data_IF_429222740613
#
_entry.id   IF_429222740613
#
_cell.length_a   1.000
_cell.length_b   1.000
_cell.length_c   1.000
_cell.angle_alpha   90.00
_cell.angle_beta   90.00
_cell.angle_gamma   90.00
#
_symmetry.space_group_name_H-M   'P 1'
#
loop_
_entity.id
_entity.type
_entity.pdbx_description
1 polymer ?
#
# COMPACT_ATOMS: atom_id res chain seq x y z
N UNK A 1 -13.30 9.83 -9.94
CA UNK A 1 -11.99 10.21 -10.98
C UNK A 1 -12.55 11.62 -11.83
N UNK A 2 -13.02 11.39 -12.49
CA UNK A 2 -13.94 12.23 -13.67
C UNK A 2 -14.51 13.67 -12.97
N UNK A 3 -15.42 13.53 -12.13
CA UNK A 3 -15.33 15.02 -11.54
C UNK A 3 -14.16 15.63 -11.06
N UNK A 4 -13.31 15.23 -10.14
CA UNK A 4 -12.22 15.37 -9.49
C UNK A 4 -11.21 16.28 -10.52
N UNK A 5 -11.26 15.89 -11.65
CA UNK A 5 -10.03 16.22 -13.05
C UNK A 5 -10.73 17.70 -13.47
N UNK A 6 -12.15 17.64 -13.32
CA UNK A 6 -12.74 19.02 -13.70
C UNK A 6 -12.38 20.11 -12.52
N UNK A 7 -12.76 19.40 -11.17
CA UNK A 7 -12.75 20.53 -10.46
C UNK A 7 -11.14 20.76 -10.05
N UNK A 8 -9.87 19.75 -10.62
CA UNK A 8 -8.72 20.05 -9.83
C UNK A 8 -7.84 19.86 -11.37
N UNK A 9 -8.38 20.71 -12.35
CA UNK A 9 -7.52 20.98 -13.39
C UNK A 9 -6.13 20.62 -13.19
N UNK A 10 -5.24 20.10 -13.79
CA UNK A 10 -3.58 20.47 -13.58
C UNK A 10 -3.18 19.19 -12.22
N UNK A 11 -3.98 18.86 -11.40
CA UNK A 11 -3.50 17.57 -10.51
C UNK A 11 -3.34 16.45 -11.03
N UNK A 12 -2.26 15.96 -10.04
CA UNK A 12 -2.00 14.50 -10.55
C UNK A 12 -3.07 13.29 -9.52
N UNK A 13 -4.07 12.85 -9.80
CA UNK A 13 -4.42 12.20 -9.27
C UNK A 13 -4.25 10.57 -8.90
N UNK A 14 -3.98 10.17 -7.89
CA UNK A 14 -3.94 8.74 -7.54
C UNK A 14 -5.04 8.30 -6.68
N UNK A 15 -6.02 7.44 -7.54
CA UNK A 15 -6.55 6.57 -6.55
C UNK A 15 -6.59 5.24 -6.26
N UNK A 16 -6.67 5.15 -4.26
CA UNK A 16 -6.19 3.68 -4.09
C UNK A 16 -7.20 3.15 -3.92
N UNK A 17 -7.21 1.64 -4.02
CA UNK A 17 -7.78 0.27 -3.80
C UNK A 17 -7.00 -0.11 -2.35
N UNK A 18 -7.89 -0.28 -1.47
CA UNK A 18 -7.74 -1.35 -0.76
C UNK A 18 -8.11 -2.77 -0.98
N UNK A 19 -7.07 -3.45 -0.64
CA UNK A 19 -6.91 -4.88 -0.27
C UNK A 19 -6.26 -5.45 0.38
N UNK A 20 -6.61 -5.57 1.40
CA UNK A 20 -6.11 -6.33 2.50
C UNK A 20 -6.42 -7.51 2.78
N UNK A 21 -7.10 -8.32 2.11
CA UNK A 21 -7.22 -9.68 2.00
C UNK A 21 -6.65 -9.86 0.61
N UNK A 22 -6.11 -9.52 0.10
CA UNK A 22 -5.44 -10.04 -1.14
C UNK A 22 -4.66 -11.52 -0.78
N UNK A 23 -3.59 -11.54 -0.20
CA UNK A 23 -2.63 -12.70 0.36
C UNK A 23 -4.01 -14.12 0.40
N UNK A 24 -4.99 -13.37 1.59
CA UNK A 24 -5.85 -14.90 1.89
C UNK A 24 -6.84 -15.11 0.78
N UNK A 25 -7.53 -14.47 -0.25
CA UNK A 25 -7.52 -15.16 -1.61
C UNK A 25 -6.65 -15.51 -2.04
N UNK A 26 -5.37 -15.44 -2.44
CA UNK A 26 -3.94 -16.38 -2.98
C UNK A 26 -4.05 -17.25 -2.42
N UNK A 27 -3.90 -17.39 -0.74
CA UNK A 27 -3.27 -18.46 -0.42
C UNK A 27 -4.79 -19.39 -0.10
N UNK A 28 -5.98 -19.01 -0.88
CA UNK A 28 -7.54 -19.54 -0.12
C UNK A 28 -7.88 -19.85 1.38
N UNK A 29 -7.22 -18.72 1.98
CA UNK A 29 -7.11 -18.88 3.56
C UNK A 29 -8.36 -18.15 4.74
N UNK A 30 -9.28 -17.67 3.19
CA UNK A 30 -10.74 -17.19 3.67
C UNK A 30 -11.78 -17.66 4.17
N UNK A 31 -12.14 -17.70 5.68
CA UNK A 31 -13.13 -18.80 5.92
C UNK A 31 -14.37 -18.66 5.43
N UNK A 32 -15.76 -19.59 4.68
CA UNK A 32 -16.44 -19.21 4.98
C UNK A 32 -17.74 -19.16 5.53
N UNK A 33 -19.12 -18.60 5.21
CA UNK A 33 -19.95 -18.01 6.16
C UNK A 33 -20.16 -18.89 7.34
N UNK A 34 -20.08 -20.37 7.21
CA UNK A 34 -19.98 -21.01 8.36
C UNK A 34 -18.73 -21.23 9.33
N UNK A 35 -17.61 -20.50 9.02
CA UNK A 35 -16.66 -21.08 9.41
C UNK A 35 -15.88 -22.36 9.76
N UNK A 36 -16.54 -23.47 8.91
CA UNK A 36 -15.93 -24.79 8.66
C UNK A 36 -15.39 -25.07 8.14
N UNK A 37 -14.91 -23.87 6.47
CA UNK A 37 -14.38 -24.38 5.80
C UNK A 37 -13.77 -23.07 4.93
N UNK A 38 -12.91 -23.47 3.89
CA UNK A 38 -12.62 -22.00 3.58
C UNK A 38 -12.69 -22.12 2.19
N UNK A 39 -12.39 -20.92 1.66
CA UNK A 39 -12.70 -20.50 0.10
C UNK A 39 -11.57 -20.83 -0.90
N UNK A 40 -11.69 -21.35 -1.79
CA UNK A 40 -10.90 -22.10 -2.88
C UNK A 40 -9.94 -20.71 -3.03
N UNK A 41 -8.57 -20.77 -3.25
CA UNK A 41 -7.37 -20.09 -3.26
C UNK A 41 -7.88 -19.63 -4.81
N UNK A 42 -7.61 -18.58 -5.36
CA UNK A 42 -7.49 -17.67 -6.31
C UNK A 42 -6.04 -18.08 -6.86
N UNK A 43 -5.76 -18.73 -8.09
CA UNK A 43 -4.49 -18.67 -9.15
C UNK A 43 -4.02 -16.86 -9.17
N UNK A 44 -2.49 -16.45 -8.75
CA UNK A 44 -2.25 -15.39 -9.44
C UNK A 44 -2.50 -15.07 -10.49
N UNK A 45 -2.28 -15.75 -11.42
CA UNK A 45 -3.11 -15.47 -12.74
C UNK A 45 -4.18 -14.55 -13.22
N UNK A 46 -5.60 -15.33 -12.14
CA UNK A 46 -6.82 -14.71 -12.10
C UNK A 46 -6.35 -13.61 -11.42
N UNK A 47 -6.11 -13.18 -10.24
CA UNK A 47 -6.37 -12.25 -9.68
C UNK A 47 -5.61 -10.90 -10.18
N UNK A 48 -4.42 -11.54 -11.15
CA UNK A 48 -3.74 -10.91 -11.60
C UNK A 48 -4.83 -10.03 -12.85
N UNK A 49 -5.14 -10.32 -13.49
CA UNK A 49 -6.13 -10.32 -14.40
C UNK A 49 -7.20 -9.42 -13.76
N UNK A 50 -7.49 -9.64 -13.13
CA UNK A 50 -8.75 -9.38 -12.01
C UNK A 50 -8.47 -7.15 -11.64
N UNK A 51 -6.98 -7.55 -11.47
CA UNK A 51 -6.72 -6.36 -10.73
C UNK A 51 -6.26 -5.37 -12.28
N UNK A 52 -5.53 -5.76 -13.41
CA UNK A 52 -5.44 -5.39 -14.13
C UNK A 52 -6.32 -4.61 -15.08
N UNK A 53 -7.46 -5.25 -14.99
CA UNK A 53 -9.27 -4.63 -15.30
C UNK A 53 -9.42 -3.26 -14.39
N UNK A 54 -9.70 -3.68 -13.04
CA UNK A 54 -9.48 -2.67 -12.05
C UNK A 54 -8.54 -1.49 -12.68
N UNK A 55 -7.14 -1.31 -12.48
CA UNK A 55 -6.24 -0.60 -13.14
C UNK A 55 -6.59 0.23 -14.18
N UNK A 56 -6.66 -0.90 -15.55
CA UNK A 56 -6.77 0.08 -16.46
C UNK A 56 -8.03 1.09 -16.40
N UNK A 57 -9.39 0.61 -16.18
CA UNK A 57 -10.14 1.36 -15.87
C UNK A 57 -10.35 2.62 -14.98
N UNK A 58 -9.23 2.87 -14.09
CA UNK A 58 -8.54 4.00 -13.36
C UNK A 58 -7.98 4.85 -14.28
N UNK A 59 -6.90 3.95 -14.82
CA UNK A 59 -6.09 4.76 -16.01
C UNK A 59 -6.64 5.22 -17.10
N UNK A 60 -7.80 4.71 -17.54
CA UNK A 60 -8.69 5.37 -18.20
C UNK A 60 -9.65 6.58 -17.90
N UNK A 61 -9.77 6.37 -16.67
CA UNK A 61 -10.04 7.79 -16.40
C UNK A 61 -9.36 9.01 -15.77
N UNK A 62 -7.72 8.70 -16.17
CA UNK A 62 -7.16 9.52 -16.16
C UNK A 62 -6.36 9.73 -14.96
N UNK A 63 -6.47 8.75 -13.70
CA UNK A 63 -5.67 8.81 -11.88
C UNK A 63 -4.81 7.80 -12.55
N UNK A 64 -3.88 7.65 -11.69
CA UNK A 64 -2.78 6.43 -11.20
C UNK A 64 -3.12 5.61 -10.42
N UNK A 65 -3.44 4.36 -10.31
CA UNK A 65 -3.65 3.50 -9.05
C UNK A 65 -2.90 3.28 -8.31
N UNK A 66 -3.30 3.20 -6.83
CA UNK A 66 -2.39 2.57 -5.97
C UNK A 66 -3.55 1.47 -4.97
N UNK A 67 -2.49 0.63 -5.04
CA UNK A 67 -2.91 -0.24 -4.17
C UNK A 67 -2.42 -0.52 -2.81
N UNK A 68 -3.07 -0.46 -1.63
CA UNK A 68 -2.52 -0.50 -0.33
C UNK A 68 -2.99 -1.51 0.59
N UNK A 69 -1.98 -2.62 0.43
CA UNK A 69 -2.15 -3.76 1.43
C UNK A 69 -1.52 -3.86 2.48
N UNK A 70 -2.00 -3.98 3.64
CA UNK A 70 -1.89 -3.99 5.14
C UNK A 70 -1.18 -5.47 5.48
N UNK A 71 -1.26 -6.12 5.19
CA UNK A 71 -1.02 -8.10 5.36
C UNK A 71 0.68 -7.71 5.41
N UNK A 72 1.12 -8.67 5.88
CA UNK A 72 2.34 -9.25 6.04
C UNK A 72 3.34 -10.11 5.38
N UNK A 73 2.41 -10.56 4.31
CA UNK A 73 2.73 -11.37 3.18
C UNK A 73 2.29 -10.53 1.64
N UNK A 74 1.86 -8.98 1.90
CA UNK A 74 1.84 -8.35 0.55
C UNK A 74 2.29 -8.71 -0.65
N UNK A 75 1.50 -8.87 -1.66
CA UNK A 75 2.18 -9.77 -2.86
C UNK A 75 2.88 -8.10 -3.69
N UNK A 76 3.62 -7.66 -3.78
CA UNK A 76 4.26 -6.39 -3.86
C UNK A 76 4.34 -6.47 -5.63
N UNK A 77 5.17 -7.44 -5.54
CA UNK A 77 5.44 -7.92 -7.50
C UNK A 77 3.92 -8.04 -8.02
N UNK A 78 3.01 -8.50 -7.54
CA UNK A 78 1.97 -9.11 -8.51
C UNK A 78 1.25 -7.85 -8.62
N UNK A 79 0.86 -7.05 -7.77
CA UNK A 79 -0.02 -5.71 -7.41
C UNK A 79 1.05 -4.56 -9.19
N UNK A 80 2.09 -4.94 -8.72
CA UNK A 80 3.28 -3.97 -9.84
C UNK A 80 3.22 -4.62 -10.89
N UNK A 81 2.92 -5.76 -11.58
CA UNK A 81 2.75 -6.19 -12.59
C UNK A 81 2.02 -5.95 -13.10
N UNK A 82 0.81 -5.84 -12.34
CA UNK A 82 -0.71 -5.49 -12.63
C UNK A 82 -0.93 -4.15 -13.27
N UNK A 83 0.24 -3.19 -12.40
CA UNK A 83 -0.29 -1.89 -13.26
C UNK A 83 -0.24 -1.10 -12.01
N UNK A 84 -0.18 -1.16 -10.76
CA UNK A 84 -0.05 -0.15 -9.78
C UNK A 84 0.50 0.14 -8.86
N UNK A 85 0.77 0.82 -8.36
CA UNK A 85 1.51 1.72 -7.17
C UNK A 85 1.14 0.80 -6.40
N UNK A 86 2.24 0.45 -5.28
CA UNK A 86 2.54 -0.47 -4.01
C UNK A 86 2.09 0.53 -3.08
N UNK A 87 1.37 0.46 -1.93
CA UNK A 87 1.39 0.71 -0.34
C UNK A 87 1.45 -0.04 0.63
N UNK A 88 2.39 -0.12 1.71
CA UNK A 88 2.31 -1.00 2.78
C UNK A 88 2.89 -0.89 4.04
N UNK A 89 2.78 -1.17 4.95
CA UNK A 89 3.38 -0.94 6.16
C UNK A 89 4.82 -1.81 6.33
N UNK A 90 6.03 -1.51 6.01
CA UNK A 90 6.87 -2.16 5.74
C UNK A 90 7.79 -3.02 6.98
N UNK A 91 6.72 -2.70 8.55
CA UNK A 91 7.12 -3.05 9.97
C UNK A 91 6.48 -4.27 10.11
N UNK A 92 5.50 -4.45 9.30
CA UNK A 92 4.67 -5.67 9.56
C UNK A 92 4.80 -6.79 8.46
N UNK A 93 6.13 -6.52 7.52
CA UNK A 93 5.75 -7.10 6.42
C UNK A 93 6.83 -8.22 6.45
N UNK A 94 7.14 -9.74 5.93
CA UNK A 94 7.31 -10.87 6.09
C UNK A 94 8.77 -10.54 5.39
N UNK A 95 9.88 -10.98 5.69
CA UNK A 95 11.11 -11.06 5.40
C UNK A 95 11.82 -11.29 3.79
N UNK A 96 10.85 -12.08 3.05
CA UNK A 96 10.50 -12.79 2.10
C UNK A 96 9.94 -11.63 0.89
N UNK A 97 9.37 -10.60 1.61
CA UNK A 97 8.50 -9.94 0.65
C UNK A 97 9.62 -8.20 0.47
N UNK A 98 10.69 -8.30 1.51
CA UNK A 98 11.48 -7.13 1.48
C UNK A 98 12.35 -7.36 0.03
N UNK A 99 12.95 -8.46 -0.70
CA UNK A 99 13.35 -8.17 -1.69
C UNK A 99 12.64 -8.02 -2.63
N UNK A 100 11.12 -8.15 -2.89
CA UNK A 100 10.25 -7.78 -3.88
C UNK A 100 10.40 -6.18 -3.75
N UNK A 101 10.16 -5.66 -2.24
CA UNK A 101 10.35 -3.88 -1.99
C UNK A 101 11.76 -3.67 -2.61
N UNK A 102 12.77 -4.17 -2.34
CA UNK A 102 14.06 -3.72 -2.59
C UNK A 102 14.12 -3.73 -4.54
N UNK A 103 13.75 -4.53 -5.07
CA UNK A 103 13.43 -5.03 -6.74
C UNK A 103 12.46 -3.63 -7.17
N UNK A 104 11.44 -3.09 -6.41
CA UNK A 104 10.66 -2.25 -6.57
C UNK A 104 11.46 -0.86 -6.72
N UNK A 105 12.59 -0.60 -6.02
CA UNK A 105 13.09 0.61 -5.86
C UNK A 105 14.35 0.37 -7.06
N UNK A 106 15.18 -0.57 -6.97
CA UNK A 106 16.00 -1.04 -8.11
C UNK A 106 15.07 -0.64 -9.64
N UNK A 107 13.95 -0.85 -9.65
CA UNK A 107 12.87 -0.97 -11.16
C UNK A 107 12.66 0.92 -11.22
N UNK A 108 13.13 1.68 -10.42
CA UNK A 108 12.83 2.91 -10.53
C UNK A 108 11.23 3.45 -10.02
N UNK A 109 10.42 2.39 -9.16
CA UNK A 109 9.33 2.35 -9.37
C UNK A 109 8.45 3.39 -7.68
N UNK A 110 8.02 4.35 -8.22
CA UNK A 110 7.67 5.32 -6.46
C UNK A 110 6.85 3.61 -5.80
N UNK A 111 6.73 3.50 -4.41
CA UNK A 111 6.17 2.81 -3.24
C UNK A 111 5.82 4.28 -1.87
N UNK A 112 5.02 3.85 -1.78
CA UNK A 112 4.36 4.46 -0.47
C UNK A 112 4.55 3.57 0.85
N UNK A 113 5.29 4.08 1.65
CA UNK A 113 5.55 3.30 2.96
C UNK A 113 5.01 4.16 3.69
N UNK A 114 4.05 3.27 4.73
CA UNK A 114 3.27 3.37 5.87
C UNK A 114 4.03 3.39 7.19
N UNK A 115 4.79 3.92 6.92
CA UNK A 115 6.08 4.34 8.51
C UNK A 115 5.44 5.25 9.65
N UNK A 116 4.24 5.98 9.19
CA UNK A 116 3.60 6.89 9.86
C UNK A 116 2.46 6.03 11.03
N UNK A 117 2.83 5.84 12.67
CA UNK A 117 1.90 5.11 13.06
C UNK A 117 0.28 5.65 13.17
N UNK A 118 -0.95 4.91 12.85
CA UNK A 118 -2.19 5.01 13.49
C UNK A 118 -2.11 4.89 14.34
N UNK A 119 -3.06 5.33 15.54
CA UNK A 119 -3.70 6.65 15.76
C UNK A 119 -2.44 7.67 15.37
N UNK A 120 -2.36 8.85 14.86
CA UNK A 120 -1.28 9.86 15.07
C UNK A 120 -1.38 10.50 16.09
N UNK A 121 -0.16 10.34 17.09
CA UNK A 121 -0.01 10.26 18.27
C UNK A 121 1.03 11.88 18.27
N UNK A 122 0.72 12.68 19.15
CA UNK A 122 0.76 14.01 18.94
C UNK A 122 2.40 14.04 19.01
N UNK A 123 3.26 12.75 19.57
CA UNK A 123 4.38 13.63 20.15
C UNK A 123 5.58 12.58 19.06
N UNK A 124 5.03 12.54 17.57
CA UNK A 124 5.99 11.78 16.69
C UNK A 124 7.58 12.60 16.53
N UNK A 125 8.39 11.26 17.01
CA UNK A 125 9.82 12.04 16.54
C UNK A 125 10.15 11.89 15.47
N UNK A 126 9.96 12.77 14.49
CA UNK A 126 10.45 12.86 13.02
C UNK A 126 11.90 11.95 12.91
N UNK A 127 12.32 12.32 13.71
CA UNK A 127 13.67 11.41 14.02
C UNK A 127 13.90 9.95 14.22
N UNK A 128 12.72 9.24 14.85
CA UNK A 128 12.55 7.92 14.98
C UNK A 128 12.08 7.21 13.59
N UNK A 129 10.86 8.11 12.79
CA UNK A 129 10.93 7.71 11.85
C UNK A 129 12.27 7.50 10.61
N UNK A 130 12.42 8.50 10.26
CA UNK A 130 13.73 8.61 9.87
C UNK A 130 14.81 7.30 10.11
N UNK A 131 14.99 7.17 11.26
CA UNK A 131 15.69 6.45 11.80
C UNK A 131 15.31 4.94 11.53
N UNK A 132 14.38 4.60 11.26
CA UNK A 132 13.27 3.22 11.18
C UNK A 132 13.47 3.01 9.66
N UNK A 133 13.10 3.77 9.20
CA UNK A 133 13.22 4.29 7.41
C UNK A 133 14.68 3.82 6.88
N UNK A 134 16.18 4.68 7.84
CA UNK A 134 17.36 4.48 7.33
C UNK A 134 17.97 2.65 8.05
N UNK A 135 17.12 2.48 8.87
CA UNK A 135 17.47 1.00 9.02
C UNK A 135 17.00 0.03 7.70
N UNK A 136 15.88 0.28 7.26
CA UNK A 136 15.12 -0.71 6.15
C UNK A 136 15.82 -0.67 5.30
N UNK A 137 15.79 0.31 4.32
CA UNK A 137 16.87 0.65 3.70
C UNK A 137 18.16 -0.02 3.19
N UNK A 138 18.83 0.49 4.81
CA UNK A 138 20.28 -0.36 4.71
C UNK A 138 20.00 -1.92 4.71
N UNK A 139 19.25 -1.95 5.44
CA UNK A 139 18.28 -4.19 5.44
C UNK A 139 18.37 -4.56 4.23
N UNK A 140 17.80 -3.76 3.12
CA UNK A 140 17.76 -3.90 1.65
C UNK A 140 18.58 -3.38 0.68
N UNK A 141 19.78 -2.81 1.13
CA UNK A 141 21.00 -2.71 0.75
C UNK A 141 20.60 -1.50 -0.61
N UNK A 142 19.85 -0.53 -0.19
CA UNK A 142 19.51 0.83 -0.94
C UNK A 142 20.47 1.90 -0.28
N UNK A 143 20.66 2.67 -0.69
CA UNK A 143 21.49 4.12 -0.72
C UNK A 143 19.81 5.02 -0.59
N UNK A 144 19.82 5.66 0.58
CA UNK A 144 18.64 6.29 0.85
C UNK A 144 18.64 7.50 -0.05
N UNK A 145 19.30 7.93 -0.77
CA UNK A 145 19.94 8.88 -1.79
C UNK A 145 19.34 8.71 -3.05
N UNK A 146 19.50 7.39 -3.25
CA UNK A 146 18.55 6.75 -4.46
C UNK A 146 17.41 6.77 -4.19
N UNK A 147 17.06 6.08 -3.16
CA UNK A 147 15.58 5.72 -2.27
C UNK A 147 14.88 7.16 -2.89
N UNK A 148 15.20 8.31 -2.24
CA UNK A 148 14.58 9.62 -2.16
C UNK A 148 13.49 9.47 -3.33
N UNK A 149 13.76 9.33 -4.32
CA UNK A 149 13.31 10.06 -5.63
C UNK A 149 12.10 9.36 -6.04
N UNK A 150 12.13 7.71 -5.22
CA UNK A 150 11.02 6.85 -5.58
C UNK A 150 10.29 6.98 -4.14
N UNK A 151 10.36 7.25 -2.93
CA UNK A 151 9.81 6.80 -1.91
C UNK A 151 8.90 7.82 -0.97
N UNK A 152 7.22 7.52 -1.09
CA UNK A 152 6.40 8.23 -0.54
C UNK A 152 6.30 8.02 0.84
N UNK A 153 6.39 8.43 1.82
CA UNK A 153 6.00 8.42 3.25
C UNK A 153 4.72 8.58 3.86
N UNK A 154 4.09 7.78 4.17
CA UNK A 154 2.33 7.58 4.37
C UNK A 154 1.81 7.54 5.80
N UNK A 155 0.97 7.42 6.42
CA UNK A 155 0.34 6.86 7.61
C UNK A 155 0.48 5.12 7.36
N UNK A 156 0.49 4.13 8.16
CA UNK A 156 0.42 2.96 8.10
C UNK A 156 -0.95 2.63 7.71
N UNK A 157 -1.63 2.58 8.28
CA UNK A 157 -3.61 2.55 7.72
C UNK A 157 -3.69 3.83 7.62
N UNK A 158 -5.54 3.44 7.04
CA UNK A 158 -6.39 5.05 7.02
C UNK A 158 -6.46 5.50 8.26
N UNK A 159 -6.83 7.16 8.13
CA UNK A 159 -6.83 7.83 8.94
C UNK A 159 -8.54 7.35 9.98
N UNK A 160 -8.39 6.11 10.16
CA UNK A 160 -10.13 6.19 11.02
C UNK A 160 -10.52 6.95 12.25
N UNK A 161 -11.81 8.24 12.19
CA UNK A 161 -12.30 9.17 12.60
C UNK A 161 -12.64 8.37 13.98
N UNK A 162 -11.95 8.06 14.35
CA UNK A 162 -12.26 7.39 15.75
C UNK A 162 -11.23 8.05 16.78
N UNK A 163 -10.76 9.03 16.18
CA UNK A 163 -10.18 10.16 17.20
C UNK A 163 -10.19 11.63 17.01
N UNK A 164 -11.54 11.92 16.18
CA UNK A 164 -11.69 12.85 16.38
C UNK A 164 -12.90 12.80 17.50
N UNK A 165 -12.78 12.64 18.61
CA UNK A 165 -13.96 12.99 19.68
C UNK A 165 -13.79 14.13 19.98
N UNK A 166 -15.27 15.29 19.85
CA UNK A 166 -15.31 16.30 19.82
C UNK A 166 -15.46 16.72 21.11
N UNK A 167 -14.39 17.27 21.59
CA UNK A 167 -14.82 17.67 22.65
C UNK A 167 -15.04 19.46 22.21
N UNK A 168 -16.61 19.58 22.15
CA UNK A 168 -17.39 20.57 22.67
C UNK A 168 -18.36 20.77 23.37
N UNK A 169 -18.04 21.15 23.89
CA UNK A 169 -19.10 21.34 25.22
C UNK A 169 -18.22 22.71 26.39
N UNK A 170 -19.38 23.16 26.15
CA UNK A 170 -20.40 24.37 26.89
C UNK A 170 -18.99 25.61 26.62
#
# INVERSE_FOLDING_TARGET
>A
VIDLRRRLPGADLILQVDEPVLPAVLSGSIPNASGLHRQRAVSQARASQALQEVYQSISAAGATALTHCCASDTPITLIREAGSLVSFDPRVLEAGRLEEFAASLDAEQRVFLGIAPTPIISDWRVRELLDSLYRLLDMVGIDPREASDYLVLTPACGLSASGLSSSGST
#
